data_IF_506438889438
#
_entry.id   IF_506438889438
#
_cell.length_a   1.000
_cell.length_b   1.000
_cell.length_c   1.000
_cell.angle_alpha   90.00
_cell.angle_beta   90.00
_cell.angle_gamma   90.00
#
_symmetry.space_group_name_H-M   'P 1'
#
loop_
_entity.id
_entity.type
_entity.pdbx_description
1 polymer ?
#
# COMPACT_ATOMS: atom_id res chain seq x y z
N UNK A 1 -6.86 5.92 -19.97
CA UNK A 1 -8.08 6.01 -18.91
C UNK A 1 -7.51 7.01 -17.88
N UNK A 2 -8.83 7.73 -18.10
CA UNK A 2 -8.72 9.25 -17.04
C UNK A 2 -8.29 8.56 -15.36
N UNK A 3 -8.29 9.71 -14.82
CA UNK A 3 -7.70 9.97 -13.15
C UNK A 3 -8.62 9.10 -12.68
N UNK A 4 -10.12 9.02 -13.05
CA UNK A 4 -10.82 9.29 -11.81
C UNK A 4 -11.57 7.72 -12.15
N UNK A 5 -11.36 7.07 -13.09
CA UNK A 5 -11.05 5.80 -13.41
C UNK A 5 -10.01 4.78 -12.71
N UNK A 6 -9.31 5.50 -12.68
CA UNK A 6 -7.51 4.73 -12.46
C UNK A 6 -7.79 5.06 -10.86
N UNK A 7 -8.13 6.32 -10.01
CA UNK A 7 -8.54 5.97 -8.36
C UNK A 7 -9.88 5.06 -7.95
N UNK A 8 -10.43 4.84 -8.77
CA UNK A 8 -11.55 4.01 -8.78
C UNK A 8 -10.62 2.36 -8.67
N UNK A 9 -10.23 2.33 -9.43
CA UNK A 9 -9.19 0.91 -10.16
C UNK A 9 -8.44 0.79 -8.58
N UNK A 10 -7.48 1.80 -8.03
CA UNK A 10 -6.74 1.69 -7.46
C UNK A 10 -7.46 1.51 -5.63
N UNK A 11 -8.64 1.85 -5.30
CA UNK A 11 -9.31 1.85 -4.04
C UNK A 11 -10.32 0.49 -4.14
N UNK A 12 -10.82 0.24 -5.31
CA UNK A 12 -10.97 -1.56 -5.29
C UNK A 12 -10.18 -2.84 -4.91
N UNK A 13 -9.25 -2.28 -5.84
CA UNK A 13 -7.33 -3.04 -5.76
C UNK A 13 -6.81 -3.15 -4.38
N UNK A 14 -7.31 -2.11 -3.62
CA UNK A 14 -6.86 -1.81 -1.96
C UNK A 14 -7.45 -2.72 -0.74
N UNK A 15 -9.46 -2.68 -1.67
CA UNK A 15 -9.76 -3.64 -1.08
C UNK A 15 -9.29 -5.04 -1.00
N UNK A 16 -9.34 -5.25 -2.29
CA UNK A 16 -8.97 -7.49 -2.28
C UNK A 16 -7.76 -7.76 -2.17
N UNK A 17 -7.33 -6.73 -2.12
CA UNK A 17 -5.47 -6.93 -1.63
C UNK A 17 -5.84 -6.60 -0.18
N UNK A 18 -6.04 -6.08 0.46
CA UNK A 18 -6.26 -6.32 2.61
C UNK A 18 -6.81 -7.78 2.94
N UNK A 19 -8.46 -7.94 1.71
CA UNK A 19 -9.13 -9.09 2.73
C UNK A 19 -8.53 -10.15 2.00
N UNK A 20 -7.32 -10.35 0.88
CA UNK A 20 -6.77 -11.62 0.58
C UNK A 20 -5.30 -11.76 1.51
N UNK A 21 -5.04 -10.58 1.37
CA UNK A 21 -3.47 -10.96 2.94
C UNK A 21 -4.34 -11.29 4.08
N UNK A 22 -5.08 -10.45 4.42
CA UNK A 22 -5.80 -10.95 5.77
C UNK A 22 -6.54 -12.48 5.62
N UNK A 23 -6.95 -12.73 4.89
CA UNK A 23 -7.42 -14.27 4.34
C UNK A 23 -5.89 -15.23 4.51
N UNK A 24 -4.85 -14.92 3.57
CA UNK A 24 -4.06 -15.86 4.00
C UNK A 24 -3.15 -15.35 5.17
N UNK A 25 -3.26 -14.53 6.12
CA UNK A 25 -2.85 -15.00 7.62
C UNK A 25 -3.92 -16.12 8.33
N UNK A 26 -5.00 -15.87 8.12
CA UNK A 26 -5.93 -16.67 8.69
C UNK A 26 -6.10 -18.53 8.26
N UNK A 27 -5.94 -18.53 6.99
CA UNK A 27 -5.91 -19.78 6.15
C UNK A 27 -4.40 -20.22 6.32
N UNK A 28 -3.28 -20.13 6.89
CA UNK A 28 -1.26 -20.28 6.43
C UNK A 28 -1.19 -21.56 6.67
N UNK A 29 -2.67 -22.39 7.49
CA UNK A 29 -1.99 -23.93 7.33
C UNK A 29 -3.21 -24.57 6.63
N UNK A 30 -3.36 -23.97 5.36
CA UNK A 30 -4.19 -24.59 4.63
C UNK A 30 -3.08 -23.92 2.73
N UNK A 31 -2.25 -25.27 2.39
CA UNK A 31 -1.64 -24.39 1.38
C UNK A 31 -2.22 -24.01 0.18
N UNK A 32 -3.11 -24.95 -0.30
CA UNK A 32 -3.60 -24.59 -1.37
C UNK A 32 -4.44 -23.47 -1.66
N UNK A 33 -5.37 -22.89 -0.29
CA UNK A 33 -5.91 -21.62 0.14
C UNK A 33 -5.05 -20.06 -0.12
N UNK A 34 -3.94 -20.62 0.78
CA UNK A 34 -2.91 -19.72 0.90
C UNK A 34 -2.19 -19.25 -0.72
N UNK A 35 -2.01 -20.29 -1.45
CA UNK A 35 -1.30 -19.72 -2.96
C UNK A 35 -2.15 -18.96 -3.87
N UNK A 36 -3.77 -19.62 -3.76
CA UNK A 36 -4.61 -19.03 -4.52
C UNK A 36 -4.30 -17.69 -3.88
N UNK A 37 -4.50 -17.25 -2.98
CA UNK A 37 -4.40 -16.05 -2.21
C UNK A 37 -3.20 -15.33 -2.38
N UNK A 38 -2.14 -15.71 -2.33
CA UNK A 38 -0.94 -14.91 -2.74
C UNK A 38 -1.15 -14.81 -4.12
N UNK A 39 -1.49 -15.19 -5.55
CA UNK A 39 -1.36 -14.88 -6.27
C UNK A 39 -2.59 -13.84 -6.79
N UNK A 40 -3.96 -13.85 -5.92
CA UNK A 40 -4.58 -12.86 -5.77
C UNK A 40 -3.78 -11.07 -5.22
N UNK A 41 -3.30 -11.79 -4.25
CA UNK A 41 -2.25 -10.60 -3.78
C UNK A 41 -1.43 -10.07 -4.23
N UNK A 42 -0.36 -10.62 -5.54
CA UNK A 42 0.46 -10.60 -6.38
C UNK A 42 0.17 -9.74 -7.13
N UNK A 43 -1.32 -10.19 -8.13
CA UNK A 43 -1.65 -9.43 -9.02
C UNK A 43 -2.55 -8.10 -8.90
N UNK A 44 -2.88 -7.94 -7.09
CA UNK A 44 -3.76 -6.87 -6.45
C UNK A 44 -2.39 -5.59 -6.67
N UNK A 45 -1.12 -6.34 -5.76
CA UNK A 45 -0.32 -5.28 -6.11
C UNK A 45 0.99 -5.07 -7.68
N UNK A 46 0.26 -4.89 -8.29
CA UNK A 46 0.75 -5.14 -9.82
C UNK A 46 -0.22 -4.06 -10.63
N UNK A 47 -1.28 -3.97 -10.33
CA UNK A 47 -2.71 -3.11 -10.55
C UNK A 47 -2.53 -1.80 -9.66
N UNK A 48 -2.15 -2.12 -8.27
CA UNK A 48 -1.87 -0.93 -7.54
C UNK A 48 -0.86 -0.05 -7.92
N UNK A 49 0.11 -0.74 -8.16
CA UNK A 49 1.38 -0.25 -8.36
C UNK A 49 1.33 0.86 -10.12
N UNK A 50 0.51 0.22 -11.02
CA UNK A 50 -0.12 0.59 -12.12
C UNK A 50 -0.68 1.49 -12.18
N UNK A 51 -1.77 1.75 -11.40
CA UNK A 51 -3.15 2.99 -11.13
C UNK A 51 -2.58 3.93 -10.23
N UNK A 52 -2.04 3.79 -9.44
CA UNK A 52 -0.97 4.72 -8.24
C UNK A 52 -0.07 5.67 -9.54
N UNK A 53 0.57 5.04 -9.85
CA UNK A 53 1.85 5.50 -10.88
C UNK A 53 1.23 6.08 -11.99
N UNK A 54 0.20 5.77 -12.54
CA UNK A 54 -0.97 6.28 -13.24
C UNK A 54 -1.31 7.72 -12.59
N UNK A 55 -1.37 7.89 -11.56
CA UNK A 55 -2.51 8.90 -11.03
C UNK A 55 -1.05 10.06 -10.49
N UNK A 56 -0.06 9.88 -9.86
CA UNK A 56 0.99 10.63 -9.23
C UNK A 56 2.47 10.83 -10.42
N UNK A 57 2.33 9.85 -11.36
CA UNK A 57 3.31 10.16 -12.60
C UNK A 57 3.52 11.58 -13.08
N UNK A 58 2.51 12.52 -12.51
CA UNK A 58 2.58 14.13 -13.16
C UNK A 58 3.04 14.71 -12.19
N UNK A 59 3.14 14.65 -10.94
CA UNK A 59 3.63 14.91 -10.13
C UNK A 59 5.66 14.94 -9.71
N UNK A 60 6.22 13.68 -9.51
CA UNK A 60 6.93 13.83 -9.99
C UNK A 60 7.41 12.11 -10.34
N UNK A 61 7.44 11.35 -11.73
CA UNK A 61 7.50 10.92 -12.99
C UNK A 61 8.69 9.50 -12.13
N UNK A 62 9.87 10.13 -11.98
CA UNK A 62 11.08 9.22 -11.31
C UNK A 62 10.44 8.59 -9.53
N UNK A 63 10.17 9.16 -8.66
CA UNK A 63 9.71 8.77 -7.06
C UNK A 63 8.48 7.82 -7.63
N UNK A 64 7.68 8.51 -8.37
CA UNK A 64 5.89 7.44 -8.95
C UNK A 64 6.82 6.30 -9.76
N UNK A 65 7.48 6.04 -10.36
CA UNK A 65 8.70 4.38 -10.79
C UNK A 65 9.15 3.93 -9.66
N UNK A 66 9.76 4.33 -8.86
CA UNK A 66 10.60 4.05 -7.75
C UNK A 66 9.40 3.37 -7.34
N UNK A 67 8.33 3.85 -6.87
CA UNK A 67 7.55 3.33 -5.95
C UNK A 67 6.46 2.31 -6.33
N UNK A 68 6.19 2.12 -8.43
CA UNK A 68 5.82 1.42 -9.25
C UNK A 68 7.06 0.25 -9.35
N UNK A 69 8.05 0.13 -9.38
CA UNK A 69 9.15 -0.66 -8.67
C UNK A 69 9.43 -1.63 -7.69
N UNK A 70 9.07 -0.78 -6.35
CA UNK A 70 8.94 -1.81 -5.46
C UNK A 70 7.37 -2.36 -5.26
N UNK A 71 6.61 -1.64 -5.76
CA UNK A 71 4.95 -2.56 -6.20
C UNK A 71 4.91 -3.97 -6.67
N UNK A 72 6.21 -3.85 -7.84
CA UNK A 72 6.22 -5.56 -8.81
C UNK A 72 7.22 -6.10 -8.18
N UNK A 73 8.02 -5.62 -7.14
CA UNK A 73 9.50 -6.32 -6.28
C UNK A 73 8.28 -7.21 -5.74
N UNK A 74 7.18 -6.51 -4.79
CA UNK A 74 6.34 -6.89 -4.00
C UNK A 74 5.57 -8.73 -4.43
N UNK A 75 4.88 -7.99 -5.62
CA UNK A 75 4.01 -9.01 -5.90
C UNK A 75 4.62 -10.85 -6.28
N UNK A 76 6.43 -10.01 -6.07
CA UNK A 76 7.13 -12.00 -6.03
C UNK A 76 6.69 -12.17 -4.66
N UNK A 77 6.55 -13.45 -4.66
CA UNK A 77 6.04 -13.74 -2.86
C UNK A 77 7.55 -14.60 -2.72
N UNK A 78 7.44 -13.92 -1.22
CA UNK A 78 8.76 -14.22 -0.40
C UNK A 78 9.02 -13.70 1.19
N UNK A 79 9.45 -12.09 0.22
CA UNK A 79 9.92 -11.02 0.79
C UNK A 79 9.68 -9.45 0.51
N UNK A 80 8.19 -9.62 -0.24
CA UNK A 80 7.54 -8.28 -0.82
C UNK A 80 7.44 -7.05 0.58
N UNK A 81 7.01 -7.53 1.67
CA UNK A 81 6.52 -6.78 2.80
C UNK A 81 6.90 -5.35 2.76
N UNK A 82 8.56 -5.61 2.75
CA UNK A 82 9.33 -4.31 3.17
C UNK A 82 9.22 -3.39 2.04
N UNK A 83 9.19 -3.75 0.42
CA UNK A 83 8.94 -3.14 -0.56
C UNK A 83 7.40 -3.00 -0.84
N UNK A 84 6.39 -3.37 -0.25
CA UNK A 84 5.55 -2.35 0.36
C UNK A 84 5.27 -1.73 1.22
N UNK A 85 5.68 -1.86 2.05
CA UNK A 85 6.09 -0.34 2.75
C UNK A 85 6.36 1.01 2.50
N UNK A 86 7.63 0.41 1.63
CA UNK A 86 8.56 1.57 1.00
C UNK A 86 7.70 2.13 -0.43
N UNK A 87 6.91 1.30 -0.59
CA UNK A 87 6.04 1.49 -2.02
C UNK A 87 4.96 2.61 -1.32
N UNK A 88 4.37 2.18 -0.57
CA UNK A 88 3.73 3.04 0.09
C UNK A 88 3.81 3.95 0.50
N UNK A 89 5.32 4.05 1.25
CA UNK A 89 5.57 5.47 1.74
C UNK A 89 5.66 6.48 0.51
N UNK A 90 6.21 5.86 -0.46
CA UNK A 90 6.57 6.91 -1.79
C UNK A 90 5.76 7.76 -2.19
N UNK A 91 4.12 6.71 -2.46
CA UNK A 91 3.06 6.42 -3.21
C UNK A 91 2.17 8.19 -2.23
N UNK A 92 2.38 7.76 -0.84
CA UNK A 92 1.59 8.80 0.47
C UNK A 92 2.69 9.59 -0.09
N UNK A 93 3.35 10.10 -0.01
CA UNK A 93 4.56 10.79 -0.28
C UNK A 93 4.07 11.82 -1.04
N UNK A 94 4.15 11.30 -2.38
CA UNK A 94 3.38 11.48 -3.86
C UNK A 94 2.13 12.44 -3.79
N UNK A 95 1.00 11.80 -3.57
CA UNK A 95 -0.68 12.15 -3.15
C UNK A 95 -0.23 13.34 -2.01
N UNK A 96 0.38 13.22 -0.56
CA UNK A 96 0.43 15.09 0.07
C UNK A 96 1.12 16.10 -0.76
N UNK A 97 2.67 15.55 -1.35
CA UNK A 97 3.24 16.56 -2.50
C UNK A 97 1.85 16.99 -3.42
N UNK A 98 1.31 16.13 -4.02
CA UNK A 98 0.38 16.75 -4.75
C UNK A 98 -1.48 17.58 -4.21
N UNK A 99 -1.23 17.37 -3.00
CA UNK A 99 -2.62 17.26 -1.99
C UNK A 99 -3.60 17.00 -3.17
N UNK A 100 -3.47 15.63 -3.54
CA UNK A 100 -4.07 14.90 -4.18
C UNK A 100 -5.64 14.51 -3.46
N UNK A 101 -5.59 14.07 -2.09
CA UNK A 101 -6.00 13.42 -0.84
C UNK A 101 -5.92 14.14 0.14
N UNK A 102 -6.92 14.55 1.25
CA UNK A 102 -6.89 15.22 2.31
C UNK A 102 -5.30 15.50 2.95
N UNK A 103 -4.89 16.37 3.64
CA UNK A 103 -3.89 16.83 4.77
C UNK A 103 -3.53 15.45 4.98
N UNK A 104 -4.64 15.37 6.42
CA UNK A 104 -4.19 14.28 7.37
C UNK A 104 -4.52 13.24 7.15
N UNK A 105 -5.02 12.65 5.93
CA UNK A 105 -5.02 11.11 5.27
C UNK A 105 -3.80 10.93 4.74
N UNK A 106 -3.01 11.82 3.66
CA UNK A 106 -2.27 11.40 3.07
C UNK A 106 -0.49 11.63 4.51
N UNK A 107 -0.65 12.62 5.56
CA UNK A 107 0.24 12.43 6.50
C UNK A 107 0.12 11.27 7.52
N UNK A 108 -1.04 10.59 7.74
CA UNK A 108 -1.05 9.30 8.39
C UNK A 108 -0.95 8.37 7.47
N UNK A 109 -0.88 8.40 6.06
CA UNK A 109 -0.19 7.12 5.42
C UNK A 109 1.42 7.32 5.34
N UNK A 110 2.12 8.31 5.09
CA UNK A 110 3.21 8.30 5.46
C UNK A 110 3.60 8.35 6.76
N UNK A 111 3.21 8.64 7.97
CA UNK A 111 3.81 7.98 9.00
C UNK A 111 3.50 6.65 9.37
N UNK A 112 2.46 6.00 8.88
CA UNK A 112 2.11 4.80 9.22
C UNK A 112 3.03 3.68 8.24
N UNK A 113 3.54 4.39 6.80
CA UNK A 113 4.52 3.83 6.11
C UNK A 113 5.89 3.38 6.48
N UNK A 114 6.58 4.89 7.26
CA UNK A 114 8.04 4.95 7.90
C UNK A 114 7.71 4.13 8.72
N UNK A 115 6.79 4.00 9.70
CA UNK A 115 7.08 3.45 10.79
C UNK A 115 6.75 1.93 10.33
N UNK A 116 6.01 1.47 9.30
CA UNK A 116 6.29 0.06 8.79
C UNK A 116 7.79 -0.39 7.94
N UNK A 117 8.30 0.63 7.50
CA UNK A 117 9.38 0.25 7.23
C UNK A 117 10.39 0.35 8.19
N UNK A 118 10.73 0.92 8.99
CA UNK A 118 11.58 0.71 10.49
C UNK A 118 11.16 -0.15 11.24
N UNK A 119 9.57 -0.73 11.20
CA UNK A 119 9.37 -1.74 12.47
C UNK A 119 9.09 -3.14 11.84
N UNK A 120 9.34 -3.90 10.50
CA UNK A 120 8.99 -4.85 9.43
C UNK A 120 10.44 -5.49 10.00
N UNK A 121 11.75 -5.11 9.23
CA UNK A 121 13.25 -5.17 9.25
C UNK A 121 13.56 -5.92 10.97
N UNK A 122 12.63 -5.39 11.82
CA UNK A 122 12.95 -5.14 13.53
C UNK A 122 12.01 -6.42 13.89
N UNK A 123 10.55 -6.68 13.25
CA UNK A 123 10.03 -8.12 13.72
C UNK A 123 10.74 -9.37 12.63
N UNK A 124 11.32 -8.82 11.69
CA UNK A 124 11.94 -10.27 10.62
C UNK A 124 13.34 -10.87 11.62
N UNK A 125 13.98 -9.77 12.10
CA UNK A 125 15.06 -10.03 13.34
C UNK A 125 14.88 -10.47 14.38
N UNK A 126 13.55 -10.79 14.70
CA UNK A 126 12.66 -11.39 16.04
C UNK A 126 13.13 -10.49 17.17
N UNK A 127 12.79 -9.08 17.42
CA UNK A 127 13.45 -8.30 18.35
C UNK A 127 12.09 -8.04 19.38
N UNK A 128 10.97 -8.58 18.65
CA UNK A 128 9.57 -8.11 18.85
C UNK A 128 8.69 -9.61 20.11
N UNK A 129 9.88 -10.77 19.25
CA UNK A 129 9.35 -11.95 20.00
C UNK A 129 7.76 -12.47 19.71
N UNK A 130 7.37 -13.48 19.62
CA UNK A 130 6.42 -14.59 19.07
C UNK A 130 6.04 -14.40 17.76
N UNK A 131 5.00 -15.33 17.34
CA UNK A 131 4.69 -15.90 15.93
C UNK A 131 3.97 -15.01 15.13
N UNK A 132 4.75 -14.73 14.07
CA UNK A 132 3.84 -13.80 13.28
C UNK A 132 2.72 -14.47 12.64
N UNK A 133 1.69 -14.63 13.43
CA UNK A 133 0.50 -15.41 13.33
C UNK A 133 -0.56 -14.10 13.28
N UNK A 134 -1.91 -14.25 12.68
CA UNK A 134 -3.47 -13.71 12.88
C UNK A 134 -3.05 -13.38 14.06
N UNK A 135 -3.34 -14.19 15.29
CA UNK A 135 -3.86 -14.09 16.40
C UNK A 135 -2.51 -13.15 17.17
N UNK A 136 -1.41 -12.75 17.13
CA UNK A 136 -0.28 -12.16 17.81
C UNK A 136 -1.06 -10.15 17.59
N UNK A 137 -0.82 -9.89 18.66
CA UNK A 137 -1.05 -8.58 19.14
C UNK A 137 0.53 -7.63 18.76
N UNK A 138 1.58 -8.19 18.36
CA UNK A 138 2.54 -7.67 18.04
C UNK A 138 2.38 -7.39 16.35
N UNK A 139 2.03 -8.63 15.58
CA UNK A 139 1.40 -8.49 14.43
C UNK A 139 -0.14 -7.04 13.81
N UNK A 140 -0.58 -7.00 14.71
CA UNK A 140 -1.69 -6.15 15.05
C UNK A 140 -0.97 -4.38 14.83
N UNK A 141 0.10 -4.85 16.00
CA UNK A 141 0.52 -3.32 16.27
C UNK A 141 1.61 -2.75 15.45
N UNK A 142 2.10 -3.18 14.25
CA UNK A 142 2.66 -3.27 13.60
C UNK A 142 2.08 -2.90 12.36
N UNK A 143 1.39 -3.54 12.01
CA UNK A 143 -0.19 -3.30 10.97
C UNK A 143 -1.02 -2.57 11.02
N UNK A 144 -1.46 -2.27 11.90
CA UNK A 144 -2.89 -2.02 12.02
C UNK A 144 -2.73 -0.03 11.79
N UNK A 145 -1.69 0.33 11.95
CA UNK A 145 -1.95 1.78 11.51
C UNK A 145 -2.04 1.87 9.67
N UNK A 146 -0.88 1.23 8.79
CA UNK A 146 -1.35 1.23 7.82
C UNK A 146 -2.39 0.67 7.28
N UNK A 147 -3.03 -0.25 7.73
CA UNK A 147 -4.30 -1.02 7.84
C UNK A 147 -5.45 0.05 7.54
N UNK A 148 -5.14 0.67 8.55
CA UNK A 148 -6.63 2.33 8.80
C UNK A 148 -6.26 2.83 8.12
N UNK A 149 -5.00 3.48 7.17
CA UNK A 149 -4.70 3.79 6.42
C UNK A 149 -5.13 3.69 4.98
N UNK A 150 -4.88 2.45 4.54
CA UNK A 150 -5.10 1.60 3.10
C UNK A 150 -6.88 1.90 3.34
N UNK A 151 -6.96 1.12 4.49
CA UNK A 151 -9.37 1.51 4.58
C UNK A 151 -9.55 2.66 4.34
N UNK A 152 -9.07 3.72 4.82
CA UNK A 152 -9.40 5.39 4.61
C UNK A 152 -9.02 5.16 3.13
N UNK A 153 -8.03 5.10 2.78
CA UNK A 153 -7.70 5.80 1.29
C UNK A 153 -8.40 4.99 0.47
N UNK A 154 -8.45 3.53 0.28
CA UNK A 154 -9.67 3.01 -0.20
C UNK A 154 -10.66 3.48 -0.51
N UNK A 155 -11.47 3.58 0.90
CA UNK A 155 -12.81 4.48 0.41
C UNK A 155 -12.53 5.58 -0.08
N UNK A 156 -12.23 6.34 -0.31
CA UNK A 156 -11.76 7.66 -0.36
C UNK A 156 -11.53 8.25 -1.83
N UNK A 157 -10.77 7.04 -2.18
CA UNK A 157 -10.74 6.72 -3.73
C UNK A 157 -11.62 6.10 -4.74
N UNK A 158 -12.80 5.38 -3.77
CA UNK A 158 -13.46 4.90 -5.34
C UNK A 158 -15.01 5.96 -4.36
N UNK A 159 -15.07 6.51 -3.64
CA UNK A 159 -15.88 7.85 -3.55
C UNK A 159 -15.58 8.84 -3.72
N UNK A 160 -14.34 9.07 -3.44
CA UNK A 160 -14.11 11.23 -4.02
C UNK A 160 -12.75 11.45 -4.81
N UNK A 161 -12.44 10.45 -5.59
CA UNK A 161 -11.07 9.95 -6.46
C UNK A 161 -10.17 10.89 -6.14
N UNK A 162 -9.55 11.69 -6.94
CA UNK A 162 -8.19 12.19 -6.49
C UNK A 162 -8.44 14.02 -7.51
N UNK A 163 -7.94 14.50 -6.48
CA UNK A 163 -7.68 16.38 -6.90
C UNK A 163 -6.38 16.53 -8.15
N UNK A 164 -7.01 17.25 -8.62
CA UNK A 164 -5.36 17.98 -9.70
C UNK A 164 -4.26 18.28 -8.83
N UNK A 165 -3.38 17.82 -9.31
CA UNK A 165 -2.18 18.40 -8.72
C UNK A 165 -2.17 19.73 -8.63
N UNK A 166 -1.56 20.66 -7.92
CA UNK A 166 -1.61 21.99 -7.41
C UNK A 166 -0.18 22.20 -8.40
N UNK A 167 -0.16 22.88 -9.62
CA UNK A 167 1.10 23.08 -10.69
C UNK A 167 1.61 23.70 -9.80
N UNK A 168 3.05 23.24 -9.74
CA UNK A 168 3.67 24.76 -9.21
C UNK A 168 4.07 25.64 -10.49
N UNK A 169 3.68 26.52 -10.24
CA UNK A 169 3.97 28.02 -10.94
C UNK A 169 5.92 28.37 -10.57
N UNK A 170 6.31 27.82 -11.51
CA UNK A 170 7.36 28.34 -11.77
C UNK A 170 7.82 29.83 -12.30
N UNK A 171 8.08 30.46 -10.77
CA UNK A 171 8.29 32.20 -11.19
C UNK A 171 9.68 32.11 -11.70
#
# INVERSE_FOLDING_TARGET
>A
MTRTTNARIAGVTFLIYIAAGIASLVLSGRAHATDILSLITSFAALVLGVTLYAITREQDPDLAMLGLTCRVIEAVPGHGEIYFAVGSTLFSWLLLRGRMIPVALAWLGVIASVLLVMLLPLQIAGFFGGPSAWSSPVTWAVWLPLLVFELTLAVWLITKGVAIPAQRQSA
#
